data_IF_857980723796
#
_entry.id   IF_857980723796
#
_cell.length_a   1.000
_cell.length_b   1.000
_cell.length_c   1.000
_cell.angle_alpha   90.00
_cell.angle_beta   90.00
_cell.angle_gamma   90.00
#
_symmetry.space_group_name_H-M   'P 1'
#
loop_
_entity.id
_entity.type
_entity.pdbx_description
1 polymer ?
#
# COMPACT_ATOMS: atom_id res chain seq x y z
N UNK A 1 -33.85 -42.71 -14.48
CA UNK A 1 -33.33 -42.31 -13.22
C UNK A 1 -31.87 -41.48 -13.44
N UNK A 2 -31.63 -40.94 -12.68
CA UNK A 2 -29.99 -40.60 -13.24
C UNK A 2 -29.92 -39.39 -13.69
N UNK A 3 -30.40 -38.27 -14.13
CA UNK A 3 -29.79 -36.91 -15.22
C UNK A 3 -28.80 -36.90 -14.69
N UNK A 4 -27.80 -37.15 -15.65
CA UNK A 4 -26.20 -36.85 -15.98
C UNK A 4 -26.10 -35.64 -15.22
N UNK A 5 -25.39 -35.09 -13.91
CA UNK A 5 -24.85 -34.34 -13.23
C UNK A 5 -24.21 -33.36 -14.57
N UNK A 6 -24.96 -31.83 -14.50
CA UNK A 6 -24.08 -31.23 -15.58
C UNK A 6 -22.64 -30.56 -14.41
N UNK A 7 -21.44 -31.09 -15.47
CA UNK A 7 -20.64 -30.70 -14.99
C UNK A 7 -20.35 -29.33 -14.81
N UNK A 8 -20.03 -28.64 -13.90
CA UNK A 8 -20.27 -27.06 -13.45
C UNK A 8 -19.09 -26.24 -14.00
N UNK A 9 -19.12 -25.80 -15.20
CA UNK A 9 -18.15 -25.51 -15.44
C UNK A 9 -18.65 -23.00 -15.59
N UNK A 10 -17.14 -22.85 -15.01
CA UNK A 10 -17.27 -21.64 -15.08
C UNK A 10 -16.15 -20.70 -16.15
N UNK A 11 -16.75 -19.50 -16.59
CA UNK A 11 -16.08 -18.49 -17.32
C UNK A 11 -15.14 -17.86 -16.51
N UNK A 12 -14.38 -17.27 -17.21
CA UNK A 12 -13.64 -15.77 -16.15
C UNK A 12 -14.48 -14.68 -15.74
N UNK A 13 -15.38 -14.41 -16.74
CA UNK A 13 -16.27 -13.25 -16.82
C UNK A 13 -17.04 -13.69 -15.27
N UNK A 14 -17.69 -14.92 -15.38
CA UNK A 14 -18.55 -15.21 -13.70
C UNK A 14 -17.57 -15.26 -12.61
N UNK A 15 -16.68 -16.11 -12.49
CA UNK A 15 -15.64 -16.33 -11.37
C UNK A 15 -15.24 -14.95 -11.23
N UNK A 16 -14.70 -13.69 -12.26
CA UNK A 16 -14.33 -13.02 -12.02
C UNK A 16 -15.73 -11.72 -11.33
N UNK A 17 -16.93 -12.13 -11.39
CA UNK A 17 -17.96 -11.46 -10.99
C UNK A 17 -18.09 -11.97 -9.46
N UNK A 18 -18.45 -13.16 -9.22
CA UNK A 18 -18.55 -13.75 -7.60
C UNK A 18 -17.19 -13.07 -6.88
N UNK A 19 -16.33 -13.32 -7.37
CA UNK A 19 -15.33 -12.93 -6.24
C UNK A 19 -14.79 -11.52 -6.35
N UNK A 20 -15.79 -10.17 -7.04
CA UNK A 20 -15.74 -9.37 -7.21
C UNK A 20 -14.14 -8.66 -7.82
N UNK A 21 -13.41 -9.69 -8.31
CA UNK A 21 -11.84 -9.28 -9.08
C UNK A 21 -12.29 -8.80 -10.41
N UNK A 22 -10.63 -8.66 -11.46
CA UNK A 22 -10.76 -8.25 -12.79
C UNK A 22 -10.38 -9.77 -13.59
N UNK A 23 -10.76 -9.88 -14.60
CA UNK A 23 -10.46 -11.13 -15.16
C UNK A 23 -8.99 -10.82 -16.03
N UNK A 24 -8.45 -9.82 -15.62
CA UNK A 24 -6.76 -9.65 -15.69
C UNK A 24 -6.23 -10.34 -14.64
N UNK A 25 -6.59 -10.25 -13.51
CA UNK A 25 -6.57 -10.76 -11.82
C UNK A 25 -6.70 -12.27 -11.90
N UNK A 26 -7.62 -12.91 -12.51
CA UNK A 26 -7.62 -14.34 -12.51
C UNK A 26 -6.82 -15.07 -13.32
N UNK A 27 -6.41 -14.26 -14.50
CA UNK A 27 -5.08 -14.70 -15.17
C UNK A 27 -4.01 -15.03 -14.74
N UNK A 28 -3.63 -13.44 -14.32
CA UNK A 28 -2.31 -13.40 -13.68
C UNK A 28 -2.15 -14.18 -12.35
N UNK A 29 -3.10 -14.80 -11.52
CA UNK A 29 -2.74 -15.37 -10.59
C UNK A 29 -2.85 -17.35 -10.84
N UNK A 30 -3.75 -17.47 -12.05
CA UNK A 30 -3.31 -18.65 -12.77
C UNK A 30 -1.91 -18.91 -13.02
N UNK A 31 -1.84 -17.90 -14.08
CA UNK A 31 0.03 -18.08 -14.37
C UNK A 31 0.87 -18.05 -13.56
N UNK A 32 1.03 -17.24 -12.17
CA UNK A 32 1.55 -17.11 -11.13
C UNK A 32 1.78 -18.58 -10.46
N UNK A 33 0.74 -19.17 -10.29
CA UNK A 33 0.45 -20.39 -9.61
C UNK A 33 0.27 -21.72 -10.68
N UNK A 34 0.93 -21.74 -11.81
CA UNK A 34 1.02 -22.83 -12.80
C UNK A 34 1.41 -24.25 -12.14
N UNK A 35 2.21 -24.37 -11.06
CA UNK A 35 2.48 -25.20 -10.25
C UNK A 35 1.11 -25.76 -9.74
N UNK A 36 0.89 -25.13 -8.91
CA UNK A 36 -0.83 -25.29 -8.35
C UNK A 36 -1.83 -25.83 -9.13
N UNK A 37 -2.25 -24.89 -9.79
CA UNK A 37 -3.32 -24.66 -11.03
C UNK A 37 -2.99 -25.20 -12.36
N UNK A 38 -3.33 -26.66 -12.18
CA UNK A 38 -3.15 -27.91 -13.51
C UNK A 38 -3.86 -27.66 -14.71
N UNK A 39 -3.46 -27.55 -15.69
CA UNK A 39 -4.35 -27.56 -17.10
C UNK A 39 -5.18 -28.80 -17.34
N UNK A 40 -6.50 -29.63 -17.33
CA UNK A 40 -7.24 -30.58 -17.70
C UNK A 40 -7.73 -30.99 -16.35
N UNK A 41 -7.36 -30.41 -15.23
CA UNK A 41 -7.80 -30.94 -13.62
C UNK A 41 -8.49 -29.67 -13.10
N UNK A 42 -7.76 -28.13 -13.28
CA UNK A 42 -8.61 -27.28 -12.58
C UNK A 42 -9.22 -26.12 -13.91
N UNK A 43 -8.45 -26.22 -14.70
CA UNK A 43 -8.96 -25.22 -15.64
C UNK A 43 -8.61 -26.30 -17.30
N UNK A 44 -9.16 -26.10 -18.27
CA UNK A 44 -9.27 -26.26 -19.71
C UNK A 44 -9.53 -25.53 -20.81
N UNK A 45 -9.41 -25.28 -21.50
CA UNK A 45 -9.34 -24.46 -23.07
C UNK A 45 -10.45 -25.24 -23.65
N UNK A 46 -11.41 -23.83 -23.99
CA UNK A 46 -12.53 -24.41 -25.57
C UNK A 46 -12.19 -23.35 -26.64
N UNK A 47 -13.12 -23.66 -27.22
CA UNK A 47 -13.06 -22.35 -28.60
C UNK A 47 -14.74 -22.09 -28.65
N UNK A 48 -14.15 -20.23 -28.60
CA UNK A 48 -15.53 -19.56 -28.63
C UNK A 48 -15.37 -18.78 -29.70
N UNK A 49 -16.57 -18.69 -29.99
CA UNK A 49 -16.72 -17.58 -30.98
C UNK A 49 -17.06 -16.14 -30.01
N UNK A 50 -15.97 -15.00 -30.71
CA UNK A 50 -15.98 -13.80 -29.86
C UNK A 50 -16.14 -12.65 -30.92
N UNK A 51 -16.27 -11.41 -30.34
CA UNK A 51 -15.83 -10.48 -31.71
C UNK A 51 -14.48 -10.61 -32.06
N UNK A 52 -13.42 -11.00 -31.52
CA UNK A 52 -12.46 -11.28 -32.29
C UNK A 52 -12.35 -12.23 -33.37
N UNK A 53 -13.29 -13.64 -33.68
CA UNK A 53 -13.41 -14.51 -34.53
C UNK A 53 -13.52 -15.52 -33.34
N UNK A 54 -12.80 -16.48 -33.78
CA UNK A 54 -12.48 -17.92 -33.19
C UNK A 54 -11.47 -18.20 -32.10
N UNK A 55 -11.52 -17.68 -30.70
CA UNK A 55 -10.68 -17.70 -29.55
C UNK A 55 -11.05 -19.06 -28.80
N UNK A 56 -9.68 -18.79 -28.35
CA UNK A 56 -9.67 -20.48 -27.16
C UNK A 56 -10.02 -19.44 -25.68
N UNK A 57 -10.67 -19.89 -24.68
CA UNK A 57 -11.59 -19.12 -23.88
C UNK A 57 -11.05 -20.46 -22.61
N UNK A 58 -10.69 -19.81 -21.73
CA UNK A 58 -10.52 -20.56 -20.47
C UNK A 58 -11.97 -21.31 -19.75
N UNK A 59 -12.12 -22.42 -19.16
CA UNK A 59 -13.13 -22.85 -18.23
C UNK A 59 -12.81 -23.63 -17.29
N UNK A 60 -13.18 -23.38 -16.13
CA UNK A 60 -13.03 -23.64 -14.68
C UNK A 60 -14.03 -24.82 -14.42
N UNK A 61 -13.05 -25.45 -13.60
CA UNK A 61 -13.59 -26.66 -12.88
C UNK A 61 -14.39 -26.02 -11.81
N UNK A 62 -14.91 -26.72 -10.79
CA UNK A 62 -15.66 -25.86 -9.23
C UNK A 62 -14.31 -26.10 -8.33
N UNK A 63 -13.27 -27.39 -8.31
CA UNK A 63 -11.90 -27.48 -8.21
C UNK A 63 -11.23 -26.46 -8.14
N UNK A 64 -10.88 -25.73 -9.22
CA UNK A 64 -10.09 -24.96 -9.67
C UNK A 64 -10.83 -23.47 -9.59
N UNK A 65 -11.80 -23.47 -9.18
CA UNK A 65 -12.36 -22.24 -8.80
C UNK A 65 -12.20 -22.11 -7.56
N UNK A 66 -12.34 -22.80 -6.53
CA UNK A 66 -11.88 -23.15 -5.19
C UNK A 66 -10.61 -22.72 -4.78
N UNK A 67 -9.76 -23.68 -5.88
CA UNK A 67 -8.26 -23.31 -5.51
C UNK A 67 -7.87 -21.70 -5.99
N UNK A 68 -8.01 -21.16 -7.13
CA UNK A 68 -8.00 -19.91 -7.20
C UNK A 68 -8.40 -18.84 -6.22
N UNK A 69 -9.53 -19.05 -5.82
CA UNK A 69 -9.93 -18.46 -4.66
C UNK A 69 -8.93 -18.39 -3.57
N UNK A 70 -8.51 -19.50 -3.22
CA UNK A 70 -7.63 -19.69 -1.79
C UNK A 70 -6.77 -18.84 -2.25
N UNK A 71 -5.98 -18.49 -3.62
CA UNK A 71 -5.04 -17.82 -4.27
C UNK A 71 -5.23 -16.49 -3.42
N UNK A 72 -6.09 -15.65 -4.33
CA UNK A 72 -6.73 -15.11 -4.23
C UNK A 72 -6.99 -14.25 -3.02
N UNK A 73 -7.50 -15.16 -1.96
CA UNK A 73 -7.33 -14.35 -0.39
C UNK A 73 -6.19 -14.45 0.16
N UNK A 74 -5.42 -15.27 -0.11
CA UNK A 74 -4.25 -15.30 0.65
C UNK A 74 -3.36 -13.76 -0.04
N UNK A 75 -3.00 -13.70 -1.25
CA UNK A 75 -2.96 -12.36 -1.99
C UNK A 75 -3.46 -10.95 -0.88
N UNK A 76 -4.71 -10.69 -1.23
CA UNK A 76 -5.57 -9.74 -0.31
C UNK A 76 -4.83 -9.45 1.21
N UNK A 77 -4.86 -11.01 2.26
CA UNK A 77 -4.53 -10.70 3.30
C UNK A 77 -3.47 -10.40 3.28
N UNK A 78 -2.04 -10.97 2.35
CA UNK A 78 -0.64 -10.19 2.25
C UNK A 78 -0.22 -9.06 2.24
N UNK A 79 -1.35 -8.49 1.09
CA UNK A 79 -1.74 -6.89 1.16
C UNK A 79 -1.76 -6.20 2.18
N UNK A 80 -3.29 -6.59 2.73
CA UNK A 80 -3.91 -6.06 3.71
C UNK A 80 -2.69 -6.05 4.76
N UNK A 81 -1.40 -6.77 5.18
CA UNK A 81 -0.67 -7.04 6.28
C UNK A 81 0.14 -6.28 6.03
N UNK A 82 0.89 -5.27 4.55
CA UNK A 82 1.82 -5.12 4.16
C UNK A 82 1.58 -3.79 3.94
N UNK A 83 0.03 -3.28 3.86
CA UNK A 83 -0.66 -1.58 4.23
C UNK A 83 -0.42 -1.33 5.32
N UNK A 84 0.71 -1.03 6.27
CA UNK A 84 0.07 -0.22 7.27
C UNK A 84 -0.23 0.28 7.22
N UNK A 85 -1.87 0.45 7.89
CA UNK A 85 -3.05 1.02 7.65
C UNK A 85 -2.05 2.88 8.24
N UNK A 86 -2.59 3.45 6.99
CA UNK A 86 -1.56 4.72 6.44
C UNK A 86 -3.11 6.11 7.84
N UNK A 87 -1.96 6.13 8.54
CA UNK A 87 -2.37 7.08 9.79
C UNK A 87 -3.28 8.28 9.07
N UNK A 88 -4.28 8.75 9.61
CA UNK A 88 -5.05 10.36 9.29
C UNK A 88 -4.56 11.04 9.85
N UNK A 89 -4.34 12.20 9.33
CA UNK A 89 -4.42 13.44 10.29
C UNK A 89 -5.81 13.66 11.00
N UNK A 90 -5.90 14.37 12.08
CA UNK A 90 -6.85 14.63 13.00
C UNK A 90 -7.11 16.16 12.89
N UNK A 91 -5.84 16.59 12.80
CA UNK A 91 -5.48 18.11 13.03
C UNK A 91 -4.48 18.52 12.54
N UNK A 92 -4.24 19.92 11.62
CA UNK A 92 -3.15 20.13 10.86
C UNK A 92 -3.04 22.08 11.56
N UNK A 93 -2.14 22.59 12.10
CA UNK A 93 -2.05 23.97 12.30
C UNK A 93 -0.53 24.34 12.30
N UNK A 94 0.24 25.43 12.38
CA UNK A 94 1.31 26.02 12.54
C UNK A 94 1.99 26.21 13.51
N UNK A 95 3.28 25.49 13.44
CA UNK A 95 3.92 25.74 14.69
C UNK A 95 5.13 26.80 14.98
N UNK A 96 4.70 28.04 15.57
CA UNK A 96 6.05 28.97 15.32
C UNK A 96 7.27 29.28 16.57
N UNK A 97 8.06 28.81 16.11
CA UNK A 97 9.71 28.76 17.18
C UNK A 97 10.38 30.13 16.57
N UNK A 98 10.58 30.90 17.65
CA UNK A 98 10.84 32.18 17.52
C UNK A 98 10.28 33.00 16.53
N UNK A 99 11.17 33.39 15.18
CA UNK A 99 10.98 33.94 14.14
C UNK A 99 10.36 33.12 12.78
N UNK A 100 10.81 31.87 12.86
CA UNK A 100 9.89 31.04 12.38
C UNK A 100 8.86 29.65 12.47
N UNK A 101 8.12 29.08 11.24
CA UNK A 101 7.34 29.06 11.33
C UNK A 101 6.87 27.80 10.31
N UNK A 102 6.78 26.87 11.41
CA UNK A 102 6.68 25.28 10.95
C UNK A 102 5.27 24.45 10.66
N UNK A 103 4.68 23.82 9.33
CA UNK A 103 3.57 23.43 8.95
C UNK A 103 3.82 22.13 10.08
N UNK A 104 3.00 21.58 11.18
CA UNK A 104 2.21 20.57 11.79
C UNK A 104 1.00 20.01 11.76
N UNK A 105 1.32 18.63 11.52
CA UNK A 105 0.06 18.00 11.68
C UNK A 105 0.11 16.53 12.56
N UNK A 106 -1.09 16.21 13.27
CA UNK A 106 -1.44 15.45 14.73
C UNK A 106 -1.74 14.43 13.90
N UNK A 107 -1.59 13.01 13.93
CA UNK A 107 -2.21 11.93 13.62
C UNK A 107 -2.95 11.23 14.17
N UNK A 108 -3.63 9.96 13.92
CA UNK A 108 -4.79 9.22 14.76
C UNK A 108 -3.73 8.68 15.88
N UNK A 109 -3.29 8.48 15.73
CA UNK A 109 -2.12 7.57 17.43
C UNK A 109 -1.20 8.97 18.26
N UNK A 110 -2.11 10.61 18.09
CA UNK A 110 -1.05 11.61 18.43
C UNK A 110 -0.02 11.98 18.41
N UNK A 111 0.73 11.40 17.20
CA UNK A 111 1.77 11.51 17.00
C UNK A 111 2.09 12.66 16.06
N UNK A 112 2.67 13.75 16.91
CA UNK A 112 2.85 15.10 16.19
C UNK A 112 4.19 15.02 14.97
N UNK A 113 3.42 15.92 13.72
CA UNK A 113 4.41 15.65 12.68
C UNK A 113 4.14 16.51 11.52
N UNK A 114 5.79 16.93 11.32
CA UNK A 114 6.14 18.46 10.69
C UNK A 114 7.15 18.24 9.33
N UNK A 115 7.00 18.78 8.47
CA UNK A 115 7.44 19.42 6.94
C UNK A 115 8.62 18.98 7.08
N UNK A 116 9.55 18.42 6.02
CA UNK A 116 10.76 18.52 6.16
C UNK A 116 11.18 19.93 5.29
N UNK A 117 10.47 20.45 4.39
CA UNK A 117 10.72 22.15 4.15
C UNK A 117 10.96 22.93 5.43
N UNK A 118 9.77 22.35 6.68
CA UNK A 118 9.79 23.94 7.17
C UNK A 118 10.88 23.23 8.45
N UNK A 119 11.28 22.30 8.61
CA UNK A 119 12.52 22.34 9.35
C UNK A 119 13.80 23.04 8.56
N UNK A 120 13.80 22.85 6.73
CA UNK A 120 15.28 23.50 6.78
C UNK A 120 15.18 24.85 6.39
N UNK A 121 13.41 25.38 6.50
CA UNK A 121 13.14 26.54 6.89
C UNK A 121 14.15 27.29 8.20
N UNK A 122 13.51 26.84 9.27
CA UNK A 122 13.57 27.21 10.64
C UNK A 122 15.23 26.86 10.62
N UNK A 123 16.45 25.86 10.19
CA UNK A 123 17.45 25.30 10.21
C UNK A 123 17.91 27.30 9.39
N UNK A 124 17.48 27.80 8.33
CA UNK A 124 18.56 28.77 7.93
C UNK A 124 18.93 28.05 6.68
N UNK A 125 18.52 26.92 5.75
CA UNK A 125 18.58 25.87 4.50
C UNK A 125 17.90 26.13 3.69
N UNK A 126 18.31 25.90 2.57
CA UNK A 126 17.84 25.57 1.78
C UNK A 126 17.41 24.15 1.09
N UNK A 127 16.13 23.92 1.19
CA UNK A 127 15.93 22.25 0.95
C UNK A 127 16.64 22.06 -0.32
N UNK A 128 17.53 21.18 -0.28
CA UNK A 128 18.58 20.42 -1.68
C UNK A 128 17.68 19.34 -2.24
N UNK A 129 17.46 19.21 -3.35
CA UNK A 129 16.48 18.17 -3.98
C UNK A 129 17.65 17.02 -4.12
N UNK A 130 17.82 15.99 -3.30
CA UNK A 130 17.88 14.71 -3.58
C UNK A 130 17.38 13.88 -2.87
N UNK A 131 16.53 13.29 -2.94
CA UNK A 131 15.65 11.83 -2.39
C UNK A 131 16.76 10.32 -2.44
N UNK A 132 17.77 10.47 -1.55
CA UNK A 132 18.74 9.65 -0.92
C UNK A 132 18.25 8.53 -0.64
N UNK A 133 18.42 7.29 -0.99
CA UNK A 133 17.68 5.98 -0.40
C UNK A 133 17.10 5.83 0.95
N UNK A 134 18.45 6.35 1.87
CA UNK A 134 18.66 6.25 3.24
C UNK A 134 17.71 7.05 3.81
N UNK A 135 16.72 7.55 3.48
CA UNK A 135 15.49 8.21 4.04
C UNK A 135 15.99 9.64 5.51
N UNK A 136 17.48 9.60 5.48
CA UNK A 136 17.94 10.35 6.27
C UNK A 136 18.23 11.68 5.30
N UNK A 137 17.70 13.04 6.94
CA UNK A 137 17.77 14.14 6.01
C UNK A 137 19.19 14.75 5.97
N UNK A 138 19.07 15.63 4.38
CA UNK A 138 20.48 16.10 4.01
C UNK A 138 21.67 16.55 4.64
N UNK A 139 21.36 17.01 5.86
CA UNK A 139 21.93 18.29 6.75
C UNK A 139 22.59 17.03 8.07
N UNK A 140 21.86 16.06 8.15
CA UNK A 140 22.33 14.69 9.15
C UNK A 140 23.30 13.92 8.28
N UNK A 141 23.70 14.08 6.77
CA UNK A 141 23.91 12.95 6.04
C UNK A 141 25.61 12.69 5.77
N UNK A 142 26.19 13.35 6.39
CA UNK A 142 27.61 13.07 6.10
C UNK A 142 27.79 12.17 7.17
N UNK A 143 29.00 11.35 6.12
CA UNK A 143 29.66 10.50 6.46
C UNK A 143 30.51 10.15 8.00
N UNK A 144 30.67 10.93 8.30
CA UNK A 144 31.25 11.40 9.83
C UNK A 144 30.55 11.53 10.88
N UNK A 145 29.22 11.89 10.60
CA UNK A 145 27.81 12.16 11.36
C UNK A 145 26.93 11.05 11.41
N UNK A 146 26.99 10.60 10.95
CA UNK A 146 26.16 8.70 10.24
C UNK A 146 26.78 7.99 11.70
N UNK A 147 27.32 7.84 11.87
CA UNK A 147 27.81 6.48 13.27
C UNK A 147 27.49 7.30 14.08
N UNK A 148 27.25 8.73 14.26
CA UNK A 148 27.30 9.15 15.70
C UNK A 148 25.61 9.26 15.97
N UNK A 149 24.56 9.22 15.00
CA UNK A 149 23.58 8.88 14.83
C UNK A 149 23.23 8.17 15.80
N UNK A 150 21.87 7.93 16.92
CA UNK A 150 21.24 7.15 17.83
C UNK A 150 20.71 6.38 16.67
N UNK A 151 19.94 5.26 17.37
CA UNK A 151 19.29 4.45 16.66
C UNK A 151 17.75 5.08 17.26
N UNK A 152 17.36 5.57 18.10
CA UNK A 152 16.22 6.75 18.92
C UNK A 152 16.52 7.88 17.52
N UNK A 153 17.10 8.67 17.63
CA UNK A 153 17.19 9.31 16.45
C UNK A 153 16.93 9.59 15.03
N UNK A 154 17.31 7.98 14.38
CA UNK A 154 16.96 7.35 13.33
C UNK A 154 15.64 7.33 13.07
N UNK A 155 14.88 6.73 14.34
CA UNK A 155 13.35 6.58 14.13
C UNK A 155 12.23 8.04 13.95
N UNK A 156 12.90 9.03 14.60
CA UNK A 156 12.37 10.21 14.49
C UNK A 156 12.21 10.92 13.47
N UNK A 157 13.16 10.95 12.55
CA UNK A 157 13.82 11.24 11.57
C UNK A 157 13.43 10.80 9.95
N UNK A 158 12.46 9.37 10.26
CA UNK A 158 12.29 8.57 9.15
C UNK A 158 11.17 9.19 8.62
N UNK A 159 10.86 8.83 7.53
CA UNK A 159 9.41 9.17 6.10
C UNK A 159 8.70 8.47 6.87
N UNK A 160 7.61 9.34 6.86
CA UNK A 160 6.07 8.54 7.45
C UNK A 160 4.93 9.10 5.91
N UNK A 161 4.64 8.01 5.40
CA UNK A 161 2.97 8.34 4.27
C UNK A 161 1.53 8.45 5.69
N UNK A 162 0.95 9.18 5.36
CA UNK A 162 -0.49 9.16 5.91
C UNK A 162 -1.40 10.12 5.25
N UNK A 163 -2.71 10.06 5.37
CA UNK A 163 -4.02 10.73 4.93
C UNK A 163 -3.77 11.92 5.74
N UNK A 164 -4.20 12.89 4.71
CA UNK A 164 -4.60 14.31 5.15
C UNK A 164 -6.09 14.53 5.43
N UNK A 165 -6.45 15.15 6.26
CA UNK A 165 -8.11 15.55 6.32
C UNK A 165 -8.33 16.14 5.46
N UNK A 166 -7.86 17.45 4.94
CA UNK A 166 -8.06 18.91 4.24
C UNK A 166 -8.50 18.17 2.37
N UNK A 167 -7.46 17.19 2.53
CA UNK A 167 -7.61 16.75 0.64
C UNK A 167 -8.13 15.40 0.78
N UNK A 168 -9.44 15.01 0.30
CA UNK A 168 -10.54 14.39 0.33
C UNK A 168 -9.76 12.70 -0.39
N UNK A 169 -9.13 12.20 0.84
CA UNK A 169 -8.40 10.79 0.35
C UNK A 169 -6.78 10.92 -0.54
N UNK A 170 -6.22 11.92 -0.53
CA UNK A 170 -5.15 12.20 -1.33
C UNK A 170 -4.25 11.68 0.09
N UNK A 171 -2.94 11.26 -0.43
CA UNK A 171 -1.60 10.95 0.18
C UNK A 171 -1.00 11.49 0.53
N UNK A 172 -0.43 12.77 1.48
CA UNK A 172 0.38 13.30 1.58
C UNK A 172 1.54 12.35 2.11
N UNK A 173 2.86 12.31 1.45
CA UNK A 173 4.07 12.19 2.08
C UNK A 173 4.50 13.10 2.87
N UNK A 174 4.14 13.24 4.03
CA UNK A 174 4.98 14.06 5.29
C UNK A 174 6.68 13.43 5.67
N UNK A 175 7.50 14.84 5.17
CA UNK A 175 9.10 13.89 5.33
C UNK A 175 9.21 14.42 6.94
N UNK A 176 9.01 13.61 8.26
CA UNK A 176 8.95 13.72 9.62
C UNK A 176 9.99 14.23 10.44
N UNK A 177 9.95 14.78 11.38
CA UNK A 177 10.58 14.66 12.18
C UNK A 177 9.17 14.68 13.93
N UNK A 178 9.58 14.21 14.24
CA UNK A 178 8.77 13.91 15.45
C UNK A 178 9.22 14.92 17.35
N UNK A 179 8.12 15.52 17.57
CA UNK A 179 7.98 15.86 19.18
C UNK A 179 7.69 14.89 20.00
N UNK A 180 8.36 14.41 20.75
CA UNK A 180 7.32 13.67 21.69
C UNK A 180 7.37 14.98 22.92
N UNK A 181 6.09 15.24 23.20
CA UNK A 181 5.37 15.26 24.71
C UNK A 181 3.70 15.06 24.14
N UNK A 182 3.39 14.01 25.00
CA UNK A 182 1.94 14.01 25.38
C UNK A 182 1.11 15.30 25.97
N UNK A 183 0.12 15.54 25.75
CA UNK A 183 -1.01 16.93 26.14
C UNK A 183 -1.28 16.69 27.68
N UNK A 184 -0.29 15.84 28.00
CA UNK A 184 -0.99 16.01 29.86
C UNK A 184 0.12 16.22 30.36
N UNK A 185 0.22 17.44 30.75
CA UNK A 185 0.80 18.57 32.13
C UNK A 185 0.37 20.00 31.51
N UNK A 186 -0.97 20.25 31.14
CA UNK A 186 -1.77 21.47 32.51
C UNK A 186 -2.60 21.17 33.36
N UNK A 187 -2.26 20.98 34.55
CA UNK A 187 -3.05 21.31 35.88
C UNK A 187 -2.04 21.67 36.45
#
# INVERSE_FOLDING_TARGET
MQTLTQKTIFLNTEVAISYKTSKQNINSTKNYHSDELIENIHYFYDYAQTKGGRQRVIKWTLEGVYKLFDKIKKLKERSNMTEEKLLKSLADGVLKINESSIDVAVLENGVRIITHSGVFRVLGREPRGNARLDQIPAFMDAKNLQPLISSELKTQISRISYLDKKSFGKIKKLKLWRENEPINKFS
#
